data_IF_681067338461
#
_entry.id   IF_681067338461
#
_cell.length_a   1.000
_cell.length_b   1.000
_cell.length_c   1.000
_cell.angle_alpha   90.00
_cell.angle_beta   90.00
_cell.angle_gamma   90.00
#
_symmetry.space_group_name_H-M   'P 1'
#
loop_
_entity.id
_entity.type
_entity.pdbx_description
1 polymer ?
#
# COMPACT_ATOMS: atom_id res chain seq x y z
N UNK A 1 -13.02 16.40 -2.21
CA UNK A 1 -12.31 15.47 -1.79
C UNK A 1 -11.83 14.36 -2.49
N UNK A 2 -10.79 13.87 -2.76
CA UNK A 2 -10.16 12.78 -3.34
C UNK A 2 -10.38 11.89 -2.19
N UNK A 3 -10.68 10.59 -2.12
CA UNK A 3 -11.04 9.30 -1.05
C UNK A 3 -10.06 8.35 -1.56
N UNK A 4 -9.36 7.85 -1.06
CA UNK A 4 -8.34 6.11 -1.30
C UNK A 4 -8.72 5.78 -0.51
N UNK A 5 -8.82 4.20 -1.04
CA UNK A 5 -9.11 3.46 0.38
C UNK A 5 -8.06 1.94 0.12
N UNK A 6 -7.56 1.98 1.33
CA UNK A 6 -6.31 0.53 1.22
C UNK A 6 -7.06 -0.22 2.24
N UNK A 7 -6.40 -1.54 2.08
CA UNK A 7 -6.57 -2.63 2.92
C UNK A 7 -5.10 -3.60 2.72
N UNK A 8 -4.97 -4.17 4.60
CA UNK A 8 -3.84 -4.75 4.94
C UNK A 8 -4.38 -5.64 5.39
N UNK A 9 -3.63 -6.33 5.43
CA UNK A 9 -3.70 -7.93 6.16
C UNK A 9 -2.49 -8.91 6.48
N UNK A 10 -1.99 -8.57 7.91
CA UNK A 10 -0.95 -9.42 8.39
C UNK A 10 -1.10 -10.73 9.47
N UNK A 11 -0.25 -11.62 9.14
CA UNK A 11 -0.39 -12.69 9.86
C UNK A 11 1.04 -13.14 10.63
N UNK A 12 0.93 -13.17 11.92
CA UNK A 12 2.37 -13.32 12.92
C UNK A 12 2.24 -14.46 12.67
N UNK A 13 3.38 -15.82 12.45
CA UNK A 13 3.21 -17.02 12.94
C UNK A 13 4.39 -16.75 13.81
N UNK A 14 3.84 -17.52 15.13
CA UNK A 14 4.96 -17.64 16.72
C UNK A 14 5.24 -18.66 16.41
N UNK A 15 6.54 -19.26 17.48
CA UNK A 15 6.98 -20.32 17.71
C UNK A 15 7.36 -21.17 16.61
N UNK A 16 7.86 -20.89 15.17
CA UNK A 16 8.57 -21.90 14.11
C UNK A 16 9.81 -21.74 14.43
N UNK A 17 10.40 -23.01 14.99
CA UNK A 17 11.56 -22.82 14.87
C UNK A 17 12.25 -21.93 15.65
N UNK A 18 12.16 -21.64 16.88
CA UNK A 18 12.79 -20.26 17.74
C UNK A 18 12.37 -19.16 16.95
N UNK A 19 11.40 -18.70 15.95
CA UNK A 19 11.13 -17.78 15.24
C UNK A 19 10.16 -17.21 14.94
N UNK A 20 10.09 -15.98 14.75
CA UNK A 20 8.81 -14.96 14.57
C UNK A 20 8.63 -14.84 12.89
N UNK A 21 8.08 -15.27 12.04
CA UNK A 21 7.65 -14.65 10.79
C UNK A 21 5.75 -14.31 10.94
N UNK A 22 6.53 -12.88 10.18
CA UNK A 22 5.13 -12.05 10.11
C UNK A 22 4.53 -11.90 8.48
N UNK A 23 4.11 -12.66 7.58
CA UNK A 23 3.32 -12.53 6.58
C UNK A 23 2.23 -11.86 6.35
N UNK A 24 2.78 -9.93 5.56
CA UNK A 24 1.47 -9.35 5.49
C UNK A 24 1.15 -9.04 3.98
N UNK A 25 0.18 -8.60 3.36
CA UNK A 25 -0.71 -8.29 2.57
C UNK A 25 -1.06 -7.77 2.17
N UNK A 26 -1.04 -6.71 1.06
CA UNK A 26 -2.26 -5.38 0.84
C UNK A 26 -2.18 -5.53 0.02
N UNK A 27 -3.83 -4.19 -0.41
CA UNK A 27 -4.07 -3.72 -1.58
C UNK A 27 -4.10 -2.23 -1.34
N UNK A 28 -3.33 -1.85 -2.20
CA UNK A 28 -3.32 0.19 -2.13
C UNK A 28 -3.95 0.86 -3.35
N UNK A 29 -5.20 1.30 -3.01
CA UNK A 29 -6.03 2.04 -3.97
C UNK A 29 -7.11 0.76 -4.90
N UNK A 30 -7.64 0.65 -3.70
CA UNK A 30 -8.81 -1.09 -3.81
C UNK A 30 -10.05 -0.57 -4.47
N UNK A 31 -10.08 1.09 -5.13
CA UNK A 31 -10.98 0.90 -6.51
C UNK A 31 -10.51 1.75 -7.21
N UNK A 32 -9.49 1.21 -7.43
CA UNK A 32 -8.34 1.93 -8.91
C UNK A 32 -9.22 3.47 -9.24
N UNK A 33 -9.14 3.82 -8.01
CA UNK A 33 -9.28 5.49 -8.19
C UNK A 33 -8.17 6.52 -8.65
N UNK A 34 -7.68 6.37 -10.09
CA UNK A 34 -6.95 7.73 -10.75
C UNK A 34 -7.41 9.31 -10.47
N UNK A 35 -5.91 9.89 -10.47
CA UNK A 35 -5.80 10.96 -9.79
C UNK A 35 -6.40 12.17 -10.79
N UNK A 36 -7.94 13.00 -10.62
CA UNK A 36 -8.34 13.60 -11.29
C UNK A 36 -6.97 15.11 -12.02
N UNK A 37 -7.24 14.61 -13.08
CA UNK A 37 -6.47 15.58 -14.00
C UNK A 37 -7.11 17.46 -13.68
N UNK A 38 -6.37 17.99 -12.98
CA UNK A 38 -6.58 19.39 -12.38
C UNK A 38 -6.54 20.04 -13.98
N UNK A 39 -7.51 21.05 -14.01
CA UNK A 39 -7.96 21.25 -15.45
C UNK A 39 -6.30 22.71 -15.01
N UNK A 40 -5.58 22.80 -15.78
CA UNK A 40 -4.53 23.74 -16.16
C UNK A 40 -5.30 25.20 -16.65
N UNK A 41 -5.40 26.33 -15.92
CA UNK A 41 -5.62 27.42 -16.08
C UNK A 41 -4.47 28.12 -15.24
N UNK A 42 -3.52 28.27 -16.03
CA UNK A 42 -2.14 29.71 -15.58
C UNK A 42 -1.40 28.98 -14.32
N UNK A 43 -0.13 28.59 -14.56
CA UNK A 43 1.11 28.75 -13.87
C UNK A 43 0.96 28.04 -12.78
N UNK A 44 2.01 27.06 -12.53
CA UNK A 44 2.83 26.47 -11.32
C UNK A 44 2.11 25.08 -10.75
N UNK A 45 2.75 23.96 -11.44
CA UNK A 45 2.87 22.77 -10.58
C UNK A 45 1.52 21.80 -10.38
N UNK A 46 0.93 21.12 -11.34
CA UNK A 46 0.15 19.74 -10.95
C UNK A 46 1.00 18.60 -10.13
N UNK A 47 1.29 18.61 -9.53
CA UNK A 47 1.51 17.11 -8.45
C UNK A 47 0.73 16.04 -8.55
N UNK A 48 0.89 15.48 -9.94
CA UNK A 48 -0.13 14.07 -9.64
C UNK A 48 0.30 13.35 -8.39
N UNK A 49 -1.07 13.68 -7.72
CA UNK A 49 -1.01 12.68 -7.02
C UNK A 49 -0.80 10.88 -7.11
N UNK A 50 0.20 10.35 -6.46
CA UNK A 50 0.64 8.88 -7.16
C UNK A 50 0.20 8.02 -7.77
N UNK A 51 0.54 8.07 -9.72
CA UNK A 51 0.40 7.72 -10.78
C UNK A 51 0.13 6.25 -11.05
N UNK A 52 -0.13 5.70 -10.10
CA UNK A 52 -0.36 4.37 -10.08
C UNK A 52 -1.56 4.13 -9.32
N UNK A 53 -2.58 3.42 -10.36
CA UNK A 53 -3.46 2.76 -9.75
C UNK A 53 -3.52 1.73 -8.75
N UNK A 54 -4.55 0.83 -9.04
CA UNK A 54 -4.59 -0.06 -7.75
C UNK A 54 -3.18 -1.28 -7.95
N UNK A 55 -2.31 -0.74 -6.65
CA UNK A 55 -1.48 -1.75 -6.40
C UNK A 55 -1.50 -2.99 -5.86
N UNK A 56 -0.87 -4.38 -5.58
CA UNK A 56 -0.77 -5.17 -4.83
C UNK A 56 0.69 -5.65 -3.94
N UNK A 57 0.76 -5.81 -2.94
CA UNK A 57 1.89 -6.25 -2.21
C UNK A 57 2.19 -7.25 -1.58
N UNK A 58 3.41 -7.50 -1.70
CA UNK A 58 3.20 -8.59 -0.25
C UNK A 58 4.52 -8.59 0.47
N UNK A 59 4.67 -8.92 1.52
CA UNK A 59 5.51 -8.63 2.29
C UNK A 59 5.92 -9.81 3.45
N UNK A 60 7.46 -10.48 3.52
CA UNK A 60 7.66 -11.45 4.11
C UNK A 60 8.52 -10.94 5.25
N UNK A 61 8.58 -10.63 6.39
CA UNK A 61 9.25 -10.29 7.54
C UNK A 61 9.85 -11.78 8.74
N UNK A 62 11.00 -11.63 8.96
CA UNK A 62 11.43 -12.78 9.58
C UNK A 62 12.47 -12.15 11.06
N UNK A 63 12.27 -12.64 11.87
CA UNK A 63 12.71 -12.64 12.95
C UNK A 63 12.97 -13.69 13.87
N UNK A 64 14.42 -13.95 14.04
CA UNK A 64 15.23 -15.31 14.37
C UNK A 64 15.03 -14.95 15.73
N UNK A 65 14.98 -16.10 16.73
CA UNK A 65 15.65 -16.36 17.88
C UNK A 65 14.52 -14.87 19.23
N UNK A 66 13.24 -15.08 18.78
CA UNK A 66 12.46 -14.52 19.48
C UNK A 66 11.84 -15.13 20.59
#
# INVERSE_FOLDING_TARGET
>A
GEFIVDARYAHIFDQYFDSEFTVSMGVSNVFDKRPQRLGIIGGAETRLSVPWGRQFWVSLDWTPGS
#
